data_IF_043267706097
#
_entry.id   IF_043267706097
#
_cell.length_a   1.000
_cell.length_b   1.000
_cell.length_c   1.000
_cell.angle_alpha   90.00
_cell.angle_beta   90.00
_cell.angle_gamma   90.00
#
_symmetry.space_group_name_H-M   'P 1'
#
loop_
_entity.id
_entity.type
_entity.pdbx_description
1 polymer ?
#
# COMPACT_ATOMS: atom_id res chain seq x y z
N UNK A 1 -15.37 6.59 13.80
CA UNK A 1 -13.59 6.49 14.41
C UNK A 1 -13.18 6.29 12.69
N UNK A 2 -12.44 6.73 12.34
CA UNK A 2 -11.74 6.36 10.81
C UNK A 2 -10.58 5.30 11.25
N UNK A 3 -11.03 3.89 10.93
CA UNK A 3 -10.11 2.62 10.92
C UNK A 3 -9.07 2.67 9.85
N UNK A 4 -9.43 3.04 8.61
CA UNK A 4 -8.55 2.65 7.23
C UNK A 4 -8.51 3.66 5.94
N UNK A 5 -7.25 3.54 5.07
CA UNK A 5 -7.29 4.74 4.20
C UNK A 5 -8.57 4.21 3.50
N UNK A 6 -9.56 3.71 3.51
CA UNK A 6 -10.41 3.57 2.39
C UNK A 6 -11.57 4.78 2.95
N UNK A 7 -11.59 4.62 4.66
CA UNK A 7 -12.40 5.48 5.30
C UNK A 7 -12.04 6.96 5.37
N UNK A 8 -10.75 7.39 5.96
CA UNK A 8 -10.24 8.80 4.94
C UNK A 8 -10.07 9.01 3.95
N UNK A 9 -10.66 8.09 2.95
CA UNK A 9 -10.25 8.49 1.68
C UNK A 9 -11.97 8.94 0.60
N UNK A 10 -12.84 8.49 1.86
CA UNK A 10 -14.10 8.24 1.23
C UNK A 10 -14.72 10.01 2.26
N UNK A 11 -14.50 9.47 3.39
CA UNK A 11 -14.82 11.11 3.96
C UNK A 11 -14.17 12.35 3.89
N UNK A 12 -12.97 12.19 2.76
CA UNK A 12 -12.83 12.79 1.79
C UNK A 12 -13.32 13.34 0.85
N UNK A 13 -13.94 12.37 0.18
CA UNK A 13 -14.50 12.80 -0.89
C UNK A 13 -16.01 13.43 -0.54
N UNK A 14 -16.42 13.22 0.56
CA UNK A 14 -17.59 13.68 0.81
C UNK A 14 -17.57 14.84 1.40
N UNK A 15 -16.61 15.52 1.69
CA UNK A 15 -16.13 16.50 2.40
C UNK A 15 -16.18 17.75 1.28
N UNK A 16 -15.27 17.05 0.54
CA UNK A 16 -15.08 18.13 -1.20
C UNK A 16 -16.07 18.21 -1.51
N UNK A 17 -16.94 17.42 -2.05
CA UNK A 17 -18.51 17.17 -2.77
C UNK A 17 -19.60 17.98 -1.85
N UNK A 18 -19.71 17.80 -0.82
CA UNK A 18 -20.73 18.50 0.11
C UNK A 18 -20.34 19.91 0.92
N UNK A 19 -19.24 20.15 1.36
CA UNK A 19 -18.82 21.25 1.95
C UNK A 19 -18.54 22.71 1.11
N UNK A 20 -18.26 23.66 1.96
CA UNK A 20 -18.07 24.79 0.68
C UNK A 20 -16.48 25.48 1.77
N UNK A 21 -15.92 25.43 0.62
CA UNK A 21 -14.49 26.26 0.95
C UNK A 21 -14.41 27.26 0.39
N UNK A 22 -13.13 28.30 0.73
CA UNK A 22 -12.94 29.95 0.61
C UNK A 22 -13.15 29.68 -1.07
N UNK A 23 -13.76 30.97 -1.88
CA UNK A 23 -14.14 30.72 -3.24
C UNK A 23 -13.43 30.14 -4.06
N UNK A 24 -12.11 30.86 -4.02
CA UNK A 24 -11.06 30.38 -5.32
C UNK A 24 -10.83 28.85 -4.92
N UNK A 25 -10.80 28.26 -3.89
CA UNK A 25 -11.07 26.62 -3.40
C UNK A 25 -12.21 26.13 -4.10
N UNK A 26 -13.11 26.10 -3.33
CA UNK A 26 -14.14 25.82 -4.06
C UNK A 26 -14.51 25.31 -5.28
N UNK A 27 -14.55 26.27 -6.80
CA UNK A 27 -14.51 25.66 -7.56
C UNK A 27 -13.47 25.03 -7.97
N UNK A 28 -12.08 25.23 -7.61
CA UNK A 28 -11.25 24.04 -7.66
C UNK A 28 -11.17 22.67 -7.31
N UNK A 29 -11.67 22.62 -5.89
CA UNK A 29 -11.86 21.35 -5.52
C UNK A 29 -12.99 21.04 -5.99
N UNK A 30 -14.13 21.43 -6.48
CA UNK A 30 -15.43 20.56 -6.41
C UNK A 30 -15.18 20.37 -8.29
N UNK A 31 -14.34 20.83 -9.42
CA UNK A 31 -14.18 20.75 -10.42
C UNK A 31 -13.30 19.89 -10.59
N UNK A 32 -12.19 19.37 -9.96
CA UNK A 32 -10.91 18.95 -10.37
C UNK A 32 -10.51 17.96 -9.18
N UNK A 33 -10.42 18.50 -7.88
CA UNK A 33 -9.94 17.32 -7.01
C UNK A 33 -11.16 16.64 -6.73
N UNK A 34 -12.47 16.37 -6.92
CA UNK A 34 -13.51 15.47 -6.88
C UNK A 34 -13.12 14.49 -8.14
N UNK A 35 -12.82 15.10 -9.49
CA UNK A 35 -12.10 13.96 -10.05
C UNK A 35 -11.62 13.50 -9.65
N UNK A 36 -10.37 13.67 -8.92
CA UNK A 36 -9.10 12.96 -8.67
C UNK A 36 -9.63 11.65 -7.84
N UNK A 37 -10.63 11.98 -6.82
CA UNK A 37 -11.18 11.37 -5.97
C UNK A 37 -12.33 10.38 -6.74
N UNK A 38 -12.10 9.63 -7.50
CA UNK A 38 -12.84 8.37 -8.63
C UNK A 38 -13.86 7.17 -7.03
N UNK A 39 -14.30 6.81 -8.04
CA UNK A 39 -15.66 5.63 -6.96
C UNK A 39 -14.67 4.13 -6.52
N UNK A 40 -13.29 4.14 -7.70
CA UNK A 40 -12.55 2.92 -7.41
C UNK A 40 -11.19 3.50 -6.80
N UNK A 41 -10.80 4.40 -6.48
CA UNK A 41 -9.56 5.24 -6.12
C UNK A 41 -9.12 6.50 -6.75
N UNK A 42 -7.91 7.02 -6.84
CA UNK A 42 -6.66 7.91 -7.19
C UNK A 42 -7.45 8.04 -8.99
N UNK A 43 -7.91 8.66 -9.32
CA UNK A 43 -7.65 9.05 -10.84
C UNK A 43 -6.10 9.78 -11.12
N UNK A 44 -5.45 9.02 -12.12
CA UNK A 44 -4.29 9.68 -12.43
C UNK A 44 -4.43 10.37 -13.47
N UNK A 45 -5.58 10.63 -14.15
CA UNK A 45 -5.55 11.97 -15.55
C UNK A 45 -5.46 13.34 -14.54
N UNK A 46 -6.24 13.08 -13.29
CA UNK A 46 -6.14 14.22 -12.35
C UNK A 46 -4.93 14.55 -11.69
N UNK A 47 -3.68 13.75 -11.27
CA UNK A 47 -2.52 14.14 -10.70
C UNK A 47 -1.71 15.70 -10.93
N UNK A 48 -1.95 15.92 -12.02
CA UNK A 48 -1.57 17.45 -11.99
C UNK A 48 -2.31 18.21 -11.26
N UNK A 49 -3.61 18.01 -11.14
CA UNK A 49 -4.73 19.09 -10.04
C UNK A 49 -4.16 18.87 -8.66
N UNK A 50 -3.78 17.37 -8.47
CA UNK A 50 -3.46 17.33 -6.71
C UNK A 50 -2.09 17.40 -6.78
N UNK A 51 -1.12 17.88 -7.74
CA UNK A 51 0.53 18.65 -7.97
C UNK A 51 -0.04 20.68 -7.48
N UNK A 52 -1.03 20.75 -8.00
CA UNK A 52 -1.48 22.19 -7.97
C UNK A 52 -1.83 22.56 -6.63
N UNK A 53 -2.90 21.60 -6.28
CA UNK A 53 -3.26 21.82 -4.82
C UNK A 53 -2.18 21.76 -3.89
N UNK A 54 -1.21 20.86 -3.62
CA UNK A 54 -0.06 20.57 -2.82
C UNK A 54 1.02 21.32 -3.03
N UNK A 55 1.09 22.59 -4.35
CA UNK A 55 1.91 23.68 -4.25
C UNK A 55 1.19 24.86 -4.05
N UNK A 56 -0.08 25.19 -4.09
CA UNK A 56 -0.69 25.88 -3.35
C UNK A 56 -0.46 26.25 -1.55
N UNK A 57 -0.54 24.95 -1.34
CA UNK A 57 -0.67 24.48 0.35
C UNK A 57 0.77 25.05 0.71
N UNK A 58 1.76 24.50 0.44
CA UNK A 58 3.26 24.76 0.52
C UNK A 58 3.80 25.95 0.11
N UNK A 59 3.61 26.63 -0.92
CA UNK A 59 4.31 27.61 -1.45
C UNK A 59 2.83 28.65 -1.47
N UNK A 60 2.03 29.46 -0.49
CA UNK A 60 0.55 29.97 -0.91
C UNK A 60 1.06 31.57 -0.83
N UNK A 61 0.56 32.02 -2.02
CA UNK A 61 0.93 33.58 -3.18
C UNK A 61 1.07 34.08 -1.95
N UNK A 62 2.03 35.52 -1.90
CA UNK A 62 2.02 36.35 -0.99
C UNK A 62 2.37 35.90 0.46
N UNK A 63 3.00 34.48 0.66
CA UNK A 63 3.37 34.60 2.29
C UNK A 63 4.94 34.56 2.43
N UNK A 64 5.13 35.24 3.31
CA UNK A 64 6.61 35.40 3.73
C UNK A 64 7.25 33.85 3.93
N UNK A 65 8.07 33.29 2.97
CA UNK A 65 8.82 32.01 2.89
C UNK A 65 9.25 31.33 4.30
N UNK A 66 9.34 32.38 5.48
CA UNK A 66 10.04 31.94 6.88
C UNK A 66 9.33 31.50 8.05
N UNK A 67 7.59 31.59 7.52
CA UNK A 67 6.74 31.30 8.55
C UNK A 67 6.68 30.03 9.08
N UNK A 68 7.00 28.98 10.15
CA UNK A 68 6.92 27.70 10.54
C UNK A 68 5.42 27.08 10.62
N UNK A 69 4.53 28.02 10.13
CA UNK A 69 2.86 27.59 9.93
C UNK A 69 2.25 27.60 8.56
N UNK A 70 3.37 28.19 7.87
CA UNK A 70 2.18 28.83 6.29
C UNK A 70 1.41 27.39 5.62
N UNK A 71 2.04 26.31 5.55
CA UNK A 71 1.07 25.19 4.86
C UNK A 71 -0.36 25.15 5.89
N UNK A 72 -0.11 25.52 7.23
CA UNK A 72 -1.14 25.14 7.90
C UNK A 72 -2.10 26.73 8.35
N UNK A 73 -1.47 27.94 8.12
CA UNK A 73 -2.42 29.14 7.34
C UNK A 73 -3.11 28.89 5.75
N UNK A 74 -2.30 28.36 5.12
CA UNK A 74 -3.32 28.31 3.65
C UNK A 74 -4.32 27.14 4.17
N UNK A 75 -4.10 26.12 5.15
CA UNK A 75 -5.09 25.33 4.98
C UNK A 75 -6.01 25.57 5.31
N UNK A 76 -6.29 26.95 6.36
CA UNK A 76 -7.03 27.36 7.19
C UNK A 76 -7.95 28.33 6.61
N UNK A 77 -7.08 28.48 5.91
CA UNK A 77 -7.55 30.00 4.53
C UNK A 77 -8.68 29.31 3.41
N UNK A 78 -7.78 28.18 3.09
CA UNK A 78 -8.62 27.43 2.26
C UNK A 78 -10.02 26.78 2.15
N UNK A 79 -9.74 26.12 3.99
CA UNK A 79 -10.86 25.85 5.00
C UNK A 79 -11.98 26.54 5.23
N UNK A 80 -11.94 28.12 4.53
CA UNK A 80 -13.35 28.73 5.08
C UNK A 80 -12.96 29.35 6.66
N UNK A 81 -12.10 29.61 7.25
CA UNK A 81 -11.84 29.74 8.66
C UNK A 81 -12.60 30.87 9.21
N UNK A 82 -13.40 31.38 8.33
CA UNK A 82 -14.51 32.11 9.57
C UNK A 82 -15.35 31.79 9.48
N UNK A 83 -15.70 30.50 8.84
CA UNK A 83 -17.17 29.38 9.53
C UNK A 83 -16.80 28.62 10.01
N UNK A 84 -16.85 28.76 11.20
CA UNK A 84 -16.82 27.97 12.42
C UNK A 84 -17.10 26.29 12.27
N UNK A 85 -18.30 26.23 11.65
CA UNK A 85 -19.15 24.89 10.78
C UNK A 85 -18.49 24.16 10.42
N UNK A 86 -17.65 22.34 10.70
CA UNK A 86 -17.12 21.67 9.84
C UNK A 86 -15.95 22.35 9.55
N UNK A 87 -14.98 23.54 10.41
CA UNK A 87 -13.88 23.59 9.89
C UNK A 87 -12.75 22.98 10.06
N UNK A 88 -13.22 21.64 10.65
CA UNK A 88 -12.20 20.19 11.15
C UNK A 88 -12.09 19.78 10.26
N UNK A 89 -13.24 19.36 9.27
CA UNK A 89 -13.54 18.58 8.40
C UNK A 89 -13.02 18.86 7.14
N UNK A 90 -13.08 20.62 6.73
CA UNK A 90 -12.42 20.90 5.69
C UNK A 90 -11.30 20.83 5.54
N UNK A 91 -10.63 21.29 6.82
CA UNK A 91 -8.77 21.32 7.08
C UNK A 91 -8.14 19.86 7.25
N UNK A 92 -8.82 19.04 7.46
CA UNK A 92 -8.51 17.31 7.30
C UNK A 92 -8.47 16.90 6.07
N UNK A 93 -9.92 17.39 5.38
CA UNK A 93 -9.86 16.72 3.50
C UNK A 93 -8.60 17.59 3.07
N UNK A 94 -8.37 18.59 2.56
CA UNK A 94 -7.01 19.43 2.93
C UNK A 94 -5.77 19.17 3.17
N UNK A 95 -5.71 18.36 4.52
CA UNK A 95 -4.48 17.78 4.91
C UNK A 95 -3.95 16.78 4.47
N UNK A 96 -5.40 15.78 4.47
CA UNK A 96 -4.93 14.33 3.65
C UNK A 96 -4.73 14.22 2.47
N UNK A 97 -5.09 15.05 1.12
CA UNK A 97 -4.69 15.90 0.39
C UNK A 97 -3.41 15.87 -0.61
N UNK A 98 -2.88 17.18 0.92
CA UNK A 98 -1.72 17.79 0.98
C UNK A 98 -0.64 16.57 1.01
N UNK A 99 -0.71 15.32 1.53
CA UNK A 99 -0.37 14.47 1.99
C UNK A 99 -0.25 12.89 1.10
N UNK A 100 -0.83 12.91 -0.13
CA UNK A 100 -1.30 12.34 -1.31
C UNK A 100 -0.19 12.39 -2.32
N UNK A 101 -0.01 11.33 -2.95
CA UNK A 101 1.22 11.97 -3.74
C UNK A 101 0.98 10.24 -5.38
N UNK A 102 1.05 10.98 -6.18
CA UNK A 102 1.32 10.64 -7.48
C UNK A 102 2.88 9.87 -7.50
N UNK A 103 3.08 8.93 -7.74
CA UNK A 103 4.61 8.39 -8.00
C UNK A 103 5.31 8.41 -9.06
N UNK A 104 4.19 7.66 -9.86
CA UNK A 104 4.75 7.40 -10.80
C UNK A 104 3.46 6.48 -11.91
N UNK A 105 3.45 6.58 -13.51
CA UNK A 105 2.75 5.99 -14.28
C UNK A 105 3.41 5.09 -15.35
N UNK A 106 2.98 3.83 -15.48
CA UNK A 106 3.39 2.71 -16.45
C UNK A 106 2.79 2.10 -16.95
N UNK A 107 2.08 2.35 -18.32
CA UNK A 107 0.94 2.02 -18.95
C UNK A 107 -0.13 2.45 -18.61
N UNK A 108 -0.98 1.13 -17.97
CA UNK A 108 -1.68 0.93 -17.22
C UNK A 108 -1.41 1.37 -15.57
N UNK A 109 -0.71 0.64 -15.28
CA UNK A 109 0.11 0.89 -13.59
C UNK A 109 0.29 2.40 -13.36
N UNK A 110 -0.25 2.98 -12.37
CA UNK A 110 -0.21 3.96 -11.29
C UNK A 110 0.09 3.74 -9.57
N UNK A 111 1.16 4.35 -9.25
CA UNK A 111 1.13 4.36 -8.43
C UNK A 111 1.28 5.44 -7.36
N UNK A 112 0.02 5.21 -6.41
CA UNK A 112 -0.24 6.13 -5.62
C UNK A 112 0.45 5.87 -3.84
N UNK A 113 1.08 7.27 -3.33
CA UNK A 113 1.43 6.84 -1.85
C UNK A 113 0.51 8.16 -1.11
N UNK A 114 -0.03 7.74 -0.49
CA UNK A 114 -0.38 8.83 1.21
C UNK A 114 0.43 8.55 2.61
N UNK A 115 1.32 9.61 2.66
CA UNK A 115 2.04 9.91 3.93
C UNK A 115 1.64 10.74 4.93
N UNK A 116 0.88 10.58 5.68
CA UNK A 116 0.20 11.44 6.82
C UNK A 116 1.81 11.67 7.85
N UNK A 117 1.38 13.01 8.33
CA UNK A 117 2.50 13.65 9.60
C UNK A 117 2.82 12.63 10.36
N UNK A 118 4.06 12.19 10.34
CA UNK A 118 4.52 11.25 11.22
C UNK A 118 4.12 11.15 12.75
N UNK A 119 3.83 12.99 13.28
CA UNK A 119 2.99 12.62 14.69
C UNK A 119 1.64 12.38 14.82
N UNK A 120 1.20 11.93 13.68
CA UNK A 120 -0.22 11.72 14.01
C UNK A 120 -0.48 9.89 14.66
N UNK A 121 -1.04 10.05 15.37
CA UNK A 121 -1.73 9.12 16.35
C UNK A 121 -2.82 8.06 15.58
N UNK A 122 -3.70 9.27 14.72
CA UNK A 122 -4.98 8.62 14.24
C UNK A 122 -4.71 9.32 12.88
N UNK A 123 -5.52 8.77 11.82
CA UNK A 123 -6.02 9.69 10.68
C UNK A 123 -6.50 10.74 10.40
N UNK A 124 -6.36 11.82 9.55
CA UNK A 124 -6.69 13.11 9.67
C UNK A 124 -7.78 13.75 10.37
N UNK A 125 -9.09 13.24 10.09
CA UNK A 125 -9.94 13.71 10.63
C UNK A 125 -9.99 13.45 12.27
N UNK A 126 -9.71 11.99 12.95
CA UNK A 126 -9.92 12.08 14.36
C UNK A 126 -8.73 12.63 15.44
N UNK A 127 -7.65 13.04 14.41
CA UNK A 127 -6.77 13.69 14.83
C UNK A 127 -7.50 15.74 15.14
N UNK A 128 -8.34 15.96 14.33
CA UNK A 128 -8.47 17.08 14.12
C UNK A 128 -10.32 17.66 14.78
N UNK A 129 -10.96 16.61 15.44
CA UNK A 129 -12.11 16.35 15.80
C UNK A 129 -12.40 16.99 17.10
N UNK A 130 -12.80 17.87 17.08
CA UNK A 130 -13.37 18.60 18.99
C UNK A 130 -12.14 19.87 18.91
N UNK A 131 -10.99 20.22 18.03
CA UNK A 131 -10.18 21.34 18.36
C UNK A 131 -10.47 22.64 17.84
N UNK A 132 -10.22 23.31 18.63
CA UNK A 132 -10.40 24.93 18.62
C UNK A 132 -9.77 25.22 17.43
N UNK A 133 -9.51 26.40 16.79
CA UNK A 133 -8.80 26.88 15.78
C UNK A 133 -7.49 26.99 16.16
N UNK A 134 -6.91 27.43 17.27
CA UNK A 134 -5.80 27.52 17.86
C UNK A 134 -4.62 26.16 18.04
N UNK A 135 -5.68 25.19 18.03
CA UNK A 135 -5.38 23.42 18.55
C UNK A 135 -5.21 23.27 16.82
N UNK A 136 -6.20 23.41 16.30
CA UNK A 136 -6.45 22.97 14.33
C UNK A 136 -4.90 23.19 14.17
N UNK A 137 -4.92 24.55 14.21
CA UNK A 137 -3.99 25.95 13.52
C UNK A 137 -2.34 24.84 14.20
N UNK A 138 -2.18 24.23 15.33
CA UNK A 138 -0.87 23.89 15.66
C UNK A 138 -0.84 22.50 15.04
N UNK A 139 -1.85 21.95 15.20
CA UNK A 139 -1.92 20.16 14.51
C UNK A 139 -1.44 20.18 13.09
N UNK A 140 -2.44 21.06 12.33
CA UNK A 140 -1.75 21.36 10.88
C UNK A 140 -0.88 21.41 10.88
N UNK A 141 0.60 22.20 11.52
CA UNK A 141 1.51 22.73 10.97
C UNK A 141 2.54 21.19 11.11
N UNK A 142 2.61 20.24 11.43
CA UNK A 142 3.08 18.98 11.65
C UNK A 142 3.10 18.47 10.03
N UNK A 143 3.76 18.41 9.57
CA UNK A 143 4.52 18.50 7.66
C UNK A 143 5.28 16.85 7.60
N UNK A 144 6.17 16.91 8.53
CA UNK A 144 7.08 15.57 8.60
C UNK A 144 6.89 14.81 8.06
N UNK A 145 6.65 13.73 7.60
CA UNK A 145 6.41 12.26 6.99
C UNK A 145 7.18 11.72 7.32
N UNK A 146 6.97 9.78 7.50
CA UNK A 146 7.82 8.83 7.51
C UNK A 146 8.37 8.37 6.27
N UNK A 147 7.62 8.78 4.84
CA UNK A 147 7.81 8.12 3.76
C UNK A 147 9.41 9.40 2.93
N UNK A 148 10.57 8.99 2.95
CA UNK A 148 11.32 9.77 2.26
C UNK A 148 10.88 9.54 0.75
N UNK A 149 11.40 10.41 -0.61
CA UNK A 149 11.03 10.12 -1.97
C UNK A 149 11.81 8.67 -2.02
N UNK A 150 12.79 8.58 -1.70
CA UNK A 150 13.68 7.74 -1.26
C UNK A 150 12.66 6.18 -1.60
N UNK A 151 12.42 5.58 -0.31
CA UNK A 151 10.81 5.29 0.08
C UNK A 151 10.23 4.94 -1.22
N UNK A 152 9.61 6.09 -1.51
CA UNK A 152 8.19 6.17 -2.18
C UNK A 152 8.97 5.72 -3.87
N UNK A 153 10.05 6.04 -4.52
CA UNK A 153 11.08 5.17 -5.53
C UNK A 153 10.98 3.88 -5.33
N UNK A 154 11.34 3.31 -4.20
CA UNK A 154 11.53 1.92 -3.87
C UNK A 154 9.79 1.12 -3.98
N UNK A 155 8.61 1.75 -3.43
CA UNK A 155 7.91 1.47 -3.46
C UNK A 155 7.04 0.76 -5.08
N UNK A 156 7.62 2.12 -6.23
CA UNK A 156 7.11 2.38 -7.63
C UNK A 156 8.05 1.14 -8.12
N UNK A 157 9.34 0.97 -7.41
CA UNK A 157 9.96 -0.37 -8.32
C UNK A 157 10.10 -1.52 -7.76
N UNK A 158 9.35 -1.53 -6.41
CA UNK A 158 9.00 -3.02 -6.21
C UNK A 158 8.09 -3.18 -6.97
N UNK A 159 6.97 -2.41 -6.87
CA UNK A 159 5.76 -2.80 -7.80
C UNK A 159 6.33 -3.32 -9.21
N UNK A 160 6.91 -2.83 -9.54
CA UNK A 160 7.24 -2.87 -11.10
C UNK A 160 7.77 -4.51 -10.70
N UNK A 161 8.48 -4.83 -10.13
CA UNK A 161 9.26 -5.99 -9.83
C UNK A 161 8.25 -7.47 -9.91
N UNK A 162 7.48 -6.81 -8.89
CA UNK A 162 6.25 -7.65 -8.94
C UNK A 162 5.24 -8.02 -9.98
N UNK A 163 4.85 -7.18 -10.65
CA UNK A 163 4.12 -7.13 -11.52
C UNK A 163 4.81 -8.07 -13.15
N UNK A 164 6.22 -7.93 -13.28
CA UNK A 164 7.04 -8.59 -13.97
C UNK A 164 7.08 -9.89 -13.39
N UNK A 165 7.45 -10.33 -11.93
CA UNK A 165 7.19 -11.25 -11.39
C UNK A 165 6.40 -12.57 -11.86
N UNK A 166 4.88 -11.48 -11.64
CA UNK A 166 3.86 -12.68 -11.70
C UNK A 166 3.30 -12.91 -12.86
N UNK A 167 3.84 -11.93 -13.60
CA UNK A 167 3.87 -12.23 -14.92
C UNK A 167 4.87 -13.51 -15.66
N UNK A 168 5.87 -13.79 -15.16
CA UNK A 168 7.03 -14.80 -15.24
C UNK A 168 6.81 -16.04 -14.50
N UNK A 169 5.67 -15.61 -13.40
CA UNK A 169 5.21 -17.09 -12.68
C UNK A 169 4.03 -17.87 -13.48
N UNK A 170 3.56 -16.79 -14.13
CA UNK A 170 2.16 -17.46 -15.12
C UNK A 170 2.51 -17.92 -16.13
N UNK A 171 3.93 -17.94 -16.93
CA UNK A 171 4.36 -18.42 -17.91
C UNK A 171 5.09 -19.61 -17.12
N UNK A 172 5.99 -19.65 -16.45
CA UNK A 172 6.26 -21.07 -15.30
C UNK A 172 5.20 -21.81 -14.97
N UNK A 173 3.77 -21.68 -14.50
CA UNK A 173 2.43 -22.50 -14.31
C UNK A 173 2.05 -23.09 -15.42
N UNK A 174 2.02 -22.31 -16.80
CA UNK A 174 1.16 -22.75 -17.99
C UNK A 174 2.63 -23.67 -17.96
N UNK A 175 3.54 -23.89 -17.94
CA UNK A 175 4.83 -25.01 -18.55
C UNK A 175 4.56 -25.86 -17.51
N UNK A 176 4.45 -25.62 -16.14
CA UNK A 176 4.41 -26.91 -15.11
C UNK A 176 2.66 -27.48 -15.41
N UNK A 177 1.70 -26.88 -16.18
CA UNK A 177 0.31 -27.24 -16.80
C UNK A 177 0.72 -28.29 -17.96
N UNK A 178 1.41 -28.14 -18.77
CA UNK A 178 1.74 -28.76 -20.11
C UNK A 178 3.16 -29.82 -19.26
N UNK A 179 2.98 -30.30 -18.08
CA UNK A 179 3.94 -31.19 -17.65
C UNK A 179 5.59 -30.87 -17.44
N UNK A 180 5.86 -29.94 -17.74
CA UNK A 180 7.54 -29.67 -18.21
C UNK A 180 7.78 -29.59 -16.80
N UNK A 181 9.06 -30.80 -16.88
CA UNK A 181 9.37 -31.05 -15.46
C UNK A 181 9.55 -30.01 -14.50
N UNK A 182 10.75 -29.51 -14.56
CA UNK A 182 11.55 -28.19 -14.39
C UNK A 182 10.71 -26.87 -13.40
N UNK A 183 9.43 -26.81 -14.27
CA UNK A 183 8.50 -26.07 -13.48
C UNK A 183 7.79 -26.43 -12.40
N UNK A 184 7.09 -28.18 -12.74
CA UNK A 184 6.04 -28.45 -11.76
C UNK A 184 7.58 -29.07 -10.63
N UNK A 185 8.87 -29.21 -10.73
CA UNK A 185 9.59 -29.45 -9.54
C UNK A 185 9.75 -27.92 -8.99
N UNK A 186 8.96 -26.53 -9.59
CA UNK A 186 9.36 -25.74 -8.57
C UNK A 186 8.21 -25.44 -8.03
N UNK A 187 7.26 -25.53 -8.29
CA UNK A 187 5.46 -25.65 -7.70
C UNK A 187 5.57 -26.81 -6.38
N UNK A 188 6.14 -28.06 -6.71
CA UNK A 188 6.25 -28.89 -5.61
C UNK A 188 7.02 -28.42 -4.79
N UNK A 189 8.70 -27.88 -5.11
CA UNK A 189 9.27 -27.13 -4.17
C UNK A 189 9.03 -26.00 -3.14
N UNK A 190 7.73 -25.38 -3.32
CA UNK A 190 7.19 -24.95 -2.94
C UNK A 190 5.88 -25.13 -2.19
N UNK A 191 5.58 -25.88 -2.66
CA UNK A 191 4.02 -26.50 -2.02
C UNK A 191 3.22 -27.58 -2.23
N UNK A 192 4.59 -28.61 -2.02
CA UNK A 192 4.24 -30.05 -2.36
C UNK A 192 4.81 -30.43 -1.19
N UNK A 193 3.61 -31.42 -0.13
CA UNK A 193 4.15 -32.11 0.44
C UNK A 193 4.10 -33.60 -0.16
N UNK A 194 4.39 -34.68 1.15
CA UNK A 194 5.27 -36.14 0.47
C UNK A 194 3.32 -36.98 0.17
N UNK A 195 2.38 -35.94 0.53
CA UNK A 195 0.74 -36.92 0.10
C UNK A 195 1.17 -36.22 -1.50
N UNK A 196 1.32 -35.25 -1.91
CA UNK A 196 0.92 -34.79 -3.20
C UNK A 196 0.84 -35.55 -4.80
N UNK A 197 0.34 -36.18 -5.32
CA UNK A 197 -0.09 -36.88 -6.24
C UNK A 197 -0.17 -35.88 -7.80
N UNK A 198 -0.22 -36.37 -8.52
CA UNK A 198 -0.22 -35.66 -9.56
C UNK A 198 -1.02 -35.00 -10.05
N UNK A 199 -2.81 -35.63 -9.22
CA UNK A 199 -3.49 -34.47 -9.42
C UNK A 199 -3.55 -33.72 -8.92
N UNK A 200 -3.32 -33.66 -7.33
CA UNK A 200 -3.13 -32.56 -6.49
C UNK A 200 -2.54 -31.66 -6.85
N UNK A 201 -0.99 -32.06 -7.59
CA UNK A 201 -0.13 -31.07 -8.17
C UNK A 201 -0.52 -30.18 -9.53
N UNK A 202 -1.72 -30.74 -10.06
CA UNK A 202 -2.38 -30.13 -11.25
C UNK A 202 -3.16 -28.68 -10.42
N UNK A 203 -4.01 -29.41 -9.49
CA UNK A 203 -4.77 -28.55 -8.42
C UNK A 203 -4.34 -27.10 -7.82
N UNK A 204 -2.76 -27.33 -7.79
CA UNK A 204 -2.28 -26.32 -6.88
C UNK A 204 -1.96 -25.14 -8.31
N UNK A 205 -1.36 -26.21 -9.40
CA UNK A 205 -0.61 -25.05 -10.56
C UNK A 205 -1.90 -24.16 -10.73
N UNK A 206 -2.86 -24.94 -10.66
CA UNK A 206 -4.67 -24.36 -11.40
C UNK A 206 -4.81 -23.24 -10.25
N UNK A 207 -4.89 -23.37 -9.30
CA UNK A 207 -5.08 -22.37 -8.24
C UNK A 207 -3.55 -21.06 -7.92
N UNK A 208 -3.20 -21.89 -8.11
CA UNK A 208 -1.80 -20.56 -8.15
C UNK A 208 -2.11 -19.85 -9.24
N UNK A 209 -2.35 -20.27 -10.42
CA UNK A 209 -2.46 -19.97 -12.07
C UNK A 209 -3.76 -18.16 -11.68
N UNK A 210 -4.43 -18.68 -10.82
CA UNK A 210 -6.04 -18.04 -10.50
C UNK A 210 -5.45 -16.87 -9.68
N UNK A 211 -4.64 -17.38 -8.39
CA UNK A 211 -4.13 -16.08 -7.54
C UNK A 211 -3.06 -15.28 -8.35
N UNK A 212 -1.86 -15.75 -8.84
CA UNK A 212 -1.36 -14.92 -9.69
C UNK A 212 -1.58 -14.28 -10.55
N UNK A 213 -2.61 -14.25 -11.61
CA UNK A 213 -3.71 -13.24 -12.49
C UNK A 213 -3.93 -12.20 -11.74
N UNK A 214 -4.55 -12.36 -10.33
CA UNK A 214 -4.94 -11.29 -9.28
C UNK A 214 -4.16 -10.47 -8.47
N UNK A 215 -3.00 -11.32 -8.36
CA UNK A 215 -2.32 -10.47 -7.59
C UNK A 215 -1.50 -9.33 -9.16
N UNK A 216 -1.24 -10.04 -10.27
CA UNK A 216 -0.72 -9.15 -11.54
C UNK A 216 -1.52 -8.21 -11.57
N UNK A 217 -3.11 -8.26 -11.30
CA UNK A 217 -3.93 -7.26 -12.32
C UNK A 217 -4.10 -6.23 -11.57
N UNK A 218 -3.80 -6.13 -9.76
CA UNK A 218 -3.49 -5.40 -9.17
C UNK A 218 -2.55 -4.54 -9.11
N UNK A 219 -1.49 -5.35 -9.08
CA UNK A 219 0.00 -4.35 -9.48
C UNK A 219 0.09 -3.95 -11.16
N UNK A 220 -0.65 -4.38 -12.14
CA UNK A 220 -0.99 -3.33 -13.41
C UNK A 220 -2.21 -2.38 -13.38
N UNK A 221 -2.54 -2.17 -12.42
CA UNK A 221 -3.72 -1.07 -11.81
C UNK A 221 -3.21 0.19 -12.03
N UNK A 222 -4.49 1.02 -11.65
CA UNK A 222 -4.33 2.21 -11.16
C UNK A 222 -5.10 2.77 -10.04
N UNK A 223 -4.72 1.20 -8.97
CA UNK A 223 -5.88 1.75 -7.94
C UNK A 223 -5.04 1.03 -7.03
N UNK A 224 -3.52 1.08 -6.70
CA UNK A 224 -2.68 0.76 -6.00
C UNK A 224 -2.11 1.59 -5.09
N UNK A 225 -2.65 1.78 -3.79
CA UNK A 225 -1.87 2.96 -2.93
C UNK A 225 -1.19 2.77 -1.55
N UNK A 226 0.19 3.46 -1.62
CA UNK A 226 0.68 2.69 -0.20
C UNK A 226 0.82 3.76 1.00
N UNK A 227 0.20 3.35 2.15
CA UNK A 227 0.46 4.08 3.19
C UNK A 227 1.65 3.72 4.11
N UNK A 228 1.22 3.99 5.58
CA UNK A 228 1.56 3.85 6.97
C UNK A 228 0.27 3.74 7.28
N UNK A 229 -0.14 2.61 8.48
CA UNK A 229 -1.26 2.75 9.20
C UNK A 229 -0.91 3.82 10.66
N UNK A 230 -1.85 5.09 10.89
CA UNK A 230 -1.73 5.79 11.64
C UNK A 230 -1.89 5.30 12.76
N UNK A 231 -3.09 4.38 12.99
CA UNK A 231 -3.14 4.23 13.94
C UNK A 231 -2.45 2.83 14.74
N UNK A 232 -2.04 2.10 13.83
CA UNK A 232 -0.87 0.66 14.53
C UNK A 232 0.41 1.51 14.64
N UNK A 233 0.69 2.50 14.08
CA UNK A 233 1.86 3.27 14.43
C UNK A 233 1.76 3.61 16.55
N UNK A 234 0.77 4.22 15.89
CA UNK A 234 0.55 4.89 17.86
C UNK A 234 0.16 3.84 18.97
N UNK A 235 -0.91 2.92 18.50
CA UNK A 235 -1.81 2.09 19.84
C UNK A 235 -1.05 0.35 19.46
N UNK A 236 -0.35 -0.35 18.25
CA UNK A 236 0.51 -1.39 18.40
C UNK A 236 2.08 -0.89 18.12
N UNK A 237 2.85 -0.35 18.75
CA UNK A 237 4.29 0.36 18.34
C UNK A 237 5.08 -0.48 18.47
N UNK A 238 4.96 -2.29 18.84
CA UNK A 238 6.19 -3.13 18.69
C UNK A 238 5.64 -3.96 17.70
N UNK A 239 4.40 -3.94 16.83
CA UNK A 239 4.20 -4.52 15.90
C UNK A 239 4.48 -3.67 14.66
N UNK A 240 4.32 -2.39 14.71
CA UNK A 240 5.02 -1.19 14.13
C UNK A 240 6.61 -1.14 13.42
N UNK A 241 7.04 -1.90 14.56
CA UNK A 241 8.52 -2.03 14.47
C UNK A 241 9.44 -3.21 13.96
N UNK A 242 8.79 -4.78 13.99
CA UNK A 242 8.88 -5.75 13.67
C UNK A 242 7.88 -6.30 12.13
N UNK A 243 7.10 -5.70 11.67
CA UNK A 243 6.41 -5.65 10.56
C UNK A 243 7.29 -5.24 9.42
N UNK A 244 7.00 -5.74 8.32
CA UNK A 244 7.70 -5.21 6.96
C UNK A 244 6.48 -4.46 6.29
N UNK A 245 4.94 -4.99 6.07
CA UNK A 245 3.60 -4.20 5.53
C UNK A 245 2.37 -5.00 6.34
N UNK A 246 1.33 -4.74 5.93
CA UNK A 246 0.34 -5.14 6.45
C UNK A 246 -0.86 -4.96 5.29
N UNK A 247 -2.10 -5.54 5.40
CA UNK A 247 -3.09 -5.29 4.78
C UNK A 247 -4.42 -5.07 5.29
N UNK A 248 -5.30 -4.37 4.69
CA UNK A 248 -6.49 -4.59 5.87
C UNK A 248 -7.77 -5.22 5.07
N UNK A 249 -9.10 -5.16 5.56
CA UNK A 249 -9.75 -6.37 4.61
C UNK A 249 -11.31 -4.86 4.19
N UNK A 250 -10.28 -4.29 3.27
CA UNK A 250 -10.85 -2.62 2.75
C UNK A 250 -11.25 -2.86 1.09
N UNK A 251 -12.07 -1.49 0.48
CA UNK A 251 -12.28 -1.63 -0.75
C UNK A 251 -11.32 -1.36 -1.71
N UNK A 252 -10.72 -0.14 -1.49
CA UNK A 252 -9.86 0.08 -2.11
C UNK A 252 -8.19 -1.01 -1.72
N UNK A 253 -7.13 -0.98 -3.14
CA UNK A 253 -6.29 -1.92 -2.58
C UNK A 253 -4.62 -0.83 -1.93
N UNK A 254 -4.47 -1.20 -0.74
CA UNK A 254 -4.11 -0.52 0.16
C UNK A 254 -2.75 -1.59 0.86
N UNK A 255 -1.33 -0.80 0.42
CA UNK A 255 -0.62 -1.55 1.44
C UNK A 255 -0.24 -0.83 2.36
N UNK A 256 -0.48 -1.02 3.56
CA UNK A 256 0.47 -0.35 4.67
C UNK A 256 2.01 -0.79 4.70
N UNK A 257 2.87 0.23 4.34
CA UNK A 257 4.30 0.02 4.86
C UNK A 257 4.88 0.28 6.20
N UNK A 258 5.63 -0.99 6.82
CA UNK A 258 5.20 -0.80 8.24
C UNK A 258 6.96 -0.32 8.59
N UNK A 259 7.49 -0.22 9.58
CA UNK A 259 9.10 0.01 9.94
C UNK A 259 10.26 -0.47 9.31
N UNK A 260 10.41 -2.08 8.98
CA UNK A 260 11.06 -3.03 8.68
C UNK A 260 11.46 -2.46 7.70
N UNK A 261 10.39 -2.67 6.23
CA UNK A 261 10.72 -2.59 5.17
C UNK A 261 11.15 -1.46 4.78
N UNK A 262 10.92 0.05 5.84
CA UNK A 262 11.84 1.33 4.96
C UNK A 262 13.06 1.31 5.79
N UNK A 263 13.72 0.74 6.36
CA UNK A 263 14.77 0.04 7.10
C UNK A 263 15.83 -0.49 5.69
N UNK A 264 16.82 -0.51 6.43
CA UNK A 264 18.37 -1.59 6.11
C UNK A 264 17.75 -3.10 5.56
N UNK A 265 16.52 -3.36 5.98
CA UNK A 265 16.07 -4.82 5.44
C UNK A 265 15.08 -4.43 4.15
N UNK A 266 14.73 -3.34 3.61
CA UNK A 266 13.92 -2.91 2.35
C UNK A 266 15.03 -3.20 1.24
N UNK A 267 15.61 -4.19 1.11
CA UNK A 267 16.39 -4.20 -0.10
C UNK A 267 15.07 -4.24 -1.62
N UNK A 268 15.99 -4.38 -2.71
CA UNK A 268 15.15 -4.50 -3.75
C UNK A 268 14.18 -5.86 -3.74
N UNK A 269 15.15 -6.76 -3.58
CA UNK A 269 14.19 -7.98 -3.20
C UNK A 269 12.79 -7.86 -1.95
N UNK A 270 13.18 -7.52 -1.01
CA UNK A 270 12.50 -7.61 -0.08
C UNK A 270 10.89 -6.72 -0.46
N UNK A 271 11.16 -5.64 -0.77
CA UNK A 271 9.77 -5.26 -1.71
C UNK A 271 9.04 -5.80 -2.79
N UNK A 272 9.86 -6.37 -3.68
CA UNK A 272 8.88 -7.39 -4.62
C UNK A 272 8.06 -8.40 -3.81
N UNK A 273 9.13 -9.22 -2.88
CA UNK A 273 8.42 -10.10 -2.20
C UNK A 273 7.26 -9.52 -1.05
N UNK A 274 7.66 -9.04 -0.64
CA UNK A 274 6.61 -8.40 0.62
C UNK A 274 5.22 -7.46 -0.57
N UNK A 275 5.29 -7.09 -1.34
CA UNK A 275 4.02 -7.04 -1.72
C UNK A 275 2.99 -8.27 -2.63
N UNK A 276 4.22 -8.93 -3.49
CA UNK A 276 3.33 -10.33 -3.45
C UNK A 276 2.91 -11.04 -2.31
N UNK A 277 3.45 -10.53 -1.22
CA UNK A 277 3.21 -11.58 0.02
C UNK A 277 1.85 -10.80 0.26
N UNK A 278 1.69 -9.55 0.43
CA UNK A 278 0.20 -8.63 1.16
C UNK A 278 -0.94 -8.58 -0.22
N UNK A 279 -0.55 -8.84 -1.35
CA UNK A 279 -1.54 -8.79 -2.26
C UNK A 279 -2.16 -10.26 -2.26
N UNK A 280 -1.25 -11.33 -1.83
CA UNK A 280 -1.92 -12.42 -1.59
C UNK A 280 -3.07 -12.61 -0.49
N UNK A 281 -2.69 -12.09 0.53
CA UNK A 281 -3.20 -12.22 1.67
C UNK A 281 -4.61 -11.13 1.15
N UNK A 282 -4.48 -9.81 0.50
CA UNK A 282 -5.94 -9.28 -0.41
C UNK A 282 -6.41 -9.93 -1.69
N UNK A 283 -6.21 -10.50 -2.19
CA UNK A 283 -6.76 -10.66 -3.46
C UNK A 283 -7.24 -12.29 -3.43
N UNK A 284 -6.52 -13.14 -2.47
CA UNK A 284 -6.61 -14.76 -2.36
C UNK A 284 -6.96 -14.94 -0.74
N UNK A 285 -6.82 -14.47 -0.25
CA UNK A 285 -6.85 -14.31 1.40
C UNK A 285 -6.40 -15.27 2.06
N UNK A 286 -4.77 -15.41 1.45
CA UNK A 286 -3.47 -16.36 2.50
C UNK A 286 -3.50 -15.88 3.63
N UNK A 287 -2.57 -16.08 4.76
CA UNK A 287 -2.15 -16.05 6.11
C UNK A 287 -0.58 -15.97 6.24
N UNK A 288 -0.41 -15.84 7.27
CA UNK A 288 0.81 -16.14 8.08
C UNK A 288 0.98 -17.34 8.78
N UNK A 289 0.80 -18.36 8.00
CA UNK A 289 0.72 -19.53 8.70
C UNK A 289 2.45 -19.59 9.57
N UNK A 290 3.67 -19.33 8.45
CA UNK A 290 4.87 -19.38 8.97
C UNK A 290 5.64 -18.01 7.67
N UNK A 291 6.33 -17.68 8.47
CA UNK A 291 7.79 -16.78 8.31
C UNK A 291 9.15 -17.78 7.74
N UNK A 292 9.54 -17.03 6.51
CA UNK A 292 10.61 -17.35 6.11
C UNK A 292 11.62 -17.72 6.72
N UNK A 293 11.75 -16.93 8.19
CA UNK A 293 12.92 -17.56 8.96
C UNK A 293 12.80 -19.04 10.23
N UNK A 294 11.53 -19.09 10.23
CA UNK A 294 10.69 -20.46 10.58
C UNK A 294 10.97 -21.40 9.61
N UNK A 295 10.70 -21.22 8.43
CA UNK A 295 11.39 -22.63 6.72
C UNK A 295 10.00 -22.97 6.65
N UNK A 296 9.56 -22.62 4.91
CA UNK A 296 8.56 -22.46 4.12
C UNK A 296 8.54 -24.18 3.72
N UNK A 297 9.50 -24.66 3.74
CA UNK A 297 9.27 -26.39 2.98
C UNK A 297 7.76 -27.03 3.82
N UNK A 298 7.25 -27.63 2.91
CA UNK A 298 6.19 -28.18 3.23
C UNK A 298 6.51 -29.52 3.81
N UNK A 299 5.46 -29.80 4.37
CA UNK A 299 5.49 -31.54 5.21
C UNK A 299 4.41 -31.93 5.67
N UNK A 300 3.50 -33.28 5.41
CA UNK A 300 2.51 -33.63 5.93
C UNK A 300 2.56 -33.50 7.48
N UNK A 301 3.21 -33.37 8.40
CA UNK A 301 3.05 -33.87 9.69
C UNK A 301 2.73 -32.39 9.81
N UNK A 302 3.59 -31.19 9.25
CA UNK A 302 3.20 -29.91 10.16
C UNK A 302 2.92 -28.64 9.59
N UNK A 303 3.39 -28.88 8.02
CA UNK A 303 2.61 -28.09 7.05
C UNK A 303 2.50 -28.27 5.44
N UNK A 304 1.14 -29.08 5.68
CA UNK A 304 0.30 -29.82 4.36
C UNK A 304 0.51 -28.92 3.34
N UNK A 305 0.50 -29.42 2.28
CA UNK A 305 0.37 -28.59 1.31
C UNK A 305 -0.78 -27.44 1.09
N UNK A 306 -1.74 -27.51 1.37
CA UNK A 306 -3.37 -26.59 1.78
C UNK A 306 -2.40 -25.37 2.20
N UNK A 307 -1.67 -26.04 3.32
CA UNK A 307 -1.43 -25.29 4.38
C UNK A 307 -0.49 -24.05 3.79
N UNK A 308 0.49 -24.80 2.99
CA UNK A 308 1.71 -23.96 2.09
C UNK A 308 0.85 -22.83 0.89
N UNK A 309 -0.06 -23.28 0.37
CA UNK A 309 -1.04 -23.05 -0.48
C UNK A 309 -1.74 -21.56 -0.20
N UNK A 310 -2.32 -21.73 1.26
CA UNK A 310 -2.78 -20.60 2.25
C UNK A 310 -1.58 -19.89 2.98
N UNK A 311 -0.23 -20.06 2.83
CA UNK A 311 0.93 -19.17 3.51
C UNK A 311 1.21 -18.01 2.62
N UNK A 312 1.36 -16.67 2.90
CA UNK A 312 1.51 -15.62 1.64
C UNK A 312 3.14 -15.98 1.78
N UNK A 313 3.85 -16.07 2.60
CA UNK A 313 5.15 -15.91 2.71
C UNK A 313 6.06 -16.93 1.25
N UNK A 314 5.12 -18.22 1.34
CA UNK A 314 5.07 -19.29 0.22
C UNK A 314 4.69 -18.77 -1.31
N UNK A 315 3.94 -17.57 -1.20
CA UNK A 315 4.03 -16.88 -2.41
C UNK A 315 5.02 -16.00 -3.40
N UNK A 316 5.37 -15.41 -1.85
CA UNK A 316 6.30 -14.22 -2.31
C UNK A 316 7.94 -15.32 -2.64
N UNK A 317 7.74 -15.97 -1.89
CA UNK A 317 9.41 -16.54 -2.09
C UNK A 317 9.37 -17.55 -3.80
N UNK A 318 8.38 -18.00 -3.36
CA UNK A 318 8.35 -18.66 -5.33
C UNK A 318 7.63 -18.13 -6.25
N UNK A 319 7.30 -16.44 -6.19
CA UNK A 319 7.58 -15.42 -7.45
C UNK A 319 9.27 -14.98 -7.43
N UNK A 320 9.79 -14.67 -6.30
CA UNK A 320 10.97 -14.62 -6.55
C UNK A 320 12.20 -15.47 -6.84
N UNK A 321 11.37 -17.25 -6.92
CA UNK A 321 12.14 -18.27 -6.78
C UNK A 321 12.28 -18.54 -8.58
N UNK A 322 10.95 -18.39 -9.00
CA UNK A 322 10.64 -18.46 -10.91
C UNK A 322 11.54 -17.18 -11.23
N UNK A 323 11.70 -15.98 -10.29
CA UNK A 323 12.24 -15.14 -11.18
C UNK A 323 13.93 -14.94 -10.97
N UNK A 324 14.47 -15.87 -10.67
CA UNK A 324 16.09 -16.00 -10.27
C UNK A 324 16.34 -15.28 -9.33
N UNK A 325 15.39 -14.46 -8.59
CA UNK A 325 15.88 -13.30 -7.61
C UNK A 325 16.59 -13.89 -6.30
N UNK A 326 16.46 -15.55 -6.30
CA UNK A 326 16.58 -15.91 -4.66
C UNK A 326 18.33 -16.51 -5.43
N UNK A 327 19.30 -16.46 -4.76
CA UNK A 327 19.82 -17.42 -4.25
C UNK A 327 20.41 -18.60 -4.05
N UNK A 328 21.06 -19.53 -4.29
CA UNK A 328 20.90 -20.90 -4.09
C UNK A 328 20.97 -20.90 -2.33
N UNK A 329 22.20 -19.94 -1.70
CA UNK A 329 21.91 -19.78 -0.06
C UNK A 329 21.01 -19.90 0.12
N UNK A 330 20.12 -18.57 -0.02
CA UNK A 330 18.71 -18.07 0.12
C UNK A 330 17.69 -18.84 0.63
N UNK A 331 17.59 -19.76 -0.71
CA UNK A 331 16.78 -20.99 -1.16
C UNK A 331 16.37 -21.71 0.00
N UNK A 332 17.73 -22.16 0.02
CA UNK A 332 18.62 -23.44 1.31
C UNK A 332 17.85 -22.79 3.04
N UNK A 333 18.07 -21.61 2.77
CA UNK A 333 17.88 -20.97 4.25
C UNK A 333 16.61 -20.82 4.78
N UNK A 334 15.62 -20.71 3.51
CA UNK A 334 14.37 -20.57 3.95
C UNK A 334 13.39 -21.63 3.52
N UNK A 335 13.71 -22.79 2.65
CA UNK A 335 13.34 -24.03 2.79
C UNK A 335 13.78 -25.30 3.71
N UNK A 336 13.24 -25.17 4.74
CA UNK A 336 13.56 -25.75 5.62
C UNK A 336 12.60 -26.00 6.55
N UNK A 337 12.23 -27.12 7.52
CA UNK A 337 11.06 -27.76 7.22
C UNK A 337 10.22 -26.62 8.76
N UNK A 338 9.24 -25.99 9.17
CA UNK A 338 8.92 -25.41 10.18
C UNK A 338 9.04 -25.81 11.51
#
# INVERSE_FOLDING_TARGET
MIETFTDAYRKTQDVITKETFEKDWDSFLKTKIKKLMGDDGLNDAEAASLTKLQNDIKYPKGAAKTSRSVEADAILEAAKQDDANKLQDRAAALKFLRHVYFISKRGAQSIWVCSPPKRYANWTYDEFAGLNKVHLKSRLAHTTEIFSTGNMNKMSAGTQDALAWCQKVLISLASAKNKVKKDRDLVSRWFADENTDDAKLDALIEKLTAGFKKIRDVCNSNQLVFSDDTVDRSTQPNLWKTTYALVHDEKLHVIYVEKVLLGRSGTKLEWAITIVHELSHREIKTKDHFYSESGLKPNAGSFPSDKALENADNWGFYAANVNGALTKGKIQAVLKEP
#
